data_IF_596568545399
#
_entry.id   IF_596568545399
#
_cell.length_a   1.000
_cell.length_b   1.000
_cell.length_c   1.000
_cell.angle_alpha   90.00
_cell.angle_beta   90.00
_cell.angle_gamma   90.00
#
_symmetry.space_group_name_H-M   'P 1'
#
loop_
_entity.id
_entity.type
_entity.pdbx_description
1 polymer ?
#
# COMPACT_ATOMS: atom_id res chain seq x y z
N UNK A 1 -16.31 14.17 -0.44
CA UNK A 1 -16.02 13.10 -0.09
C UNK A 1 -15.28 12.44 -1.23
N UNK A 2 -14.22 11.81 -1.58
CA UNK A 2 -13.79 11.29 -2.70
C UNK A 2 -14.45 9.88 -2.35
N UNK A 3 -14.85 9.34 -4.08
CA UNK A 3 -15.24 8.05 -4.14
C UNK A 3 -14.35 6.96 -3.53
N UNK A 4 -15.10 5.95 -2.67
CA UNK A 4 -13.38 4.80 -2.37
C UNK A 4 -13.79 4.27 -3.24
N UNK A 5 -12.32 3.56 -3.61
CA UNK A 5 -11.46 2.52 -4.68
C UNK A 5 -11.88 1.39 -4.08
N UNK A 6 -13.18 0.57 -4.40
CA UNK A 6 -13.94 -0.43 -4.10
C UNK A 6 -14.14 -1.15 -5.71
N UNK A 7 -13.64 -0.49 -6.32
CA UNK A 7 -14.73 -0.75 -8.36
C UNK A 7 -13.01 -1.63 -8.32
N UNK A 8 -12.98 -2.55 -9.25
CA UNK A 8 -11.73 -3.20 -9.72
C UNK A 8 -11.06 -2.61 -10.95
N UNK A 9 -10.11 -2.46 -10.66
CA UNK A 9 -8.99 -2.03 -11.67
C UNK A 9 -9.18 -3.20 -13.00
N UNK A 10 -9.27 -2.31 -14.14
CA UNK A 10 -9.57 -2.89 -15.28
C UNK A 10 -7.68 -3.30 -15.94
N UNK A 11 -6.88 -3.85 -15.47
CA UNK A 11 -5.35 -3.33 -15.55
C UNK A 11 -4.56 -5.39 -16.15
N UNK A 12 -3.23 -4.82 -16.12
CA UNK A 12 -2.49 -6.19 -16.29
C UNK A 12 -2.72 -6.93 -14.67
N UNK A 13 -2.24 -8.57 -14.95
CA UNK A 13 -1.98 -9.31 -14.34
C UNK A 13 -1.27 -9.17 -13.35
N UNK A 14 -2.17 -8.66 -11.94
CA UNK A 14 -1.60 -8.71 -10.83
C UNK A 14 -0.56 -9.61 -10.04
N UNK A 15 0.01 -9.96 -9.33
CA UNK A 15 0.57 -11.39 -8.34
C UNK A 15 0.85 -10.38 -6.89
N UNK A 16 0.27 -10.41 -6.55
CA UNK A 16 -0.06 -10.21 -4.87
C UNK A 16 0.40 -11.34 -4.30
N UNK A 17 1.81 -10.62 -3.55
CA UNK A 17 2.52 -11.88 -2.23
C UNK A 17 2.45 -11.03 -1.14
N UNK A 18 3.02 -11.33 0.19
CA UNK A 18 3.27 -10.50 1.11
C UNK A 18 2.53 -9.54 1.55
N UNK A 19 1.47 -9.98 2.28
CA UNK A 19 0.02 -9.12 2.53
C UNK A 19 0.29 -8.61 3.86
N UNK A 20 -0.04 -7.40 4.26
CA UNK A 20 -0.44 -6.74 5.36
C UNK A 20 -1.54 -6.55 5.67
N UNK A 21 -2.29 -6.58 6.05
CA UNK A 21 -3.85 -6.14 6.52
C UNK A 21 -4.00 -5.38 7.37
N UNK A 22 -5.31 -4.55 7.49
CA UNK A 22 -5.41 -3.57 8.63
C UNK A 22 -7.07 -3.72 8.17
N UNK A 23 -7.88 -3.10 9.36
CA UNK A 23 -9.52 -2.46 9.26
C UNK A 23 -9.50 -1.36 8.76
N UNK A 24 -10.99 -1.06 7.67
CA UNK A 24 -11.13 0.08 7.83
C UNK A 24 -12.46 0.33 8.72
N UNK A 25 -12.39 2.02 9.14
CA UNK A 25 -13.41 2.61 9.94
C UNK A 25 -14.99 1.69 9.79
N UNK A 26 -15.58 1.41 8.41
CA UNK A 26 -16.43 0.92 8.45
C UNK A 26 -16.50 -0.78 8.26
N UNK A 27 -15.16 -1.39 8.93
CA UNK A 27 -15.21 -2.57 9.37
C UNK A 27 -15.13 -3.49 8.30
N UNK A 28 -14.47 -3.01 6.88
CA UNK A 28 -13.80 -3.91 5.64
C UNK A 28 -12.38 -4.01 6.02
N UNK A 29 -11.76 -4.79 5.52
CA UNK A 29 -10.30 -5.17 5.40
C UNK A 29 -9.86 -4.69 4.62
N UNK A 30 -8.72 -4.37 4.67
CA UNK A 30 -7.87 -3.54 3.24
C UNK A 30 -6.40 -4.50 3.40
N UNK A 31 -6.35 -5.03 2.46
CA UNK A 31 -4.85 -6.35 2.48
C UNK A 31 -4.20 -5.11 1.75
N UNK A 32 -3.15 -4.78 1.96
CA UNK A 32 -1.66 -4.05 1.52
C UNK A 32 -1.03 -5.15 0.71
N UNK A 33 -0.01 -5.75 -0.43
CA UNK A 33 0.16 -6.63 -0.97
C UNK A 33 1.43 -6.12 -1.95
N UNK A 34 2.63 -6.59 -1.57
CA UNK A 34 3.68 -6.92 -2.51
C UNK A 34 2.78 -7.43 -4.05
N UNK A 35 3.01 -6.33 -5.07
CA UNK A 35 2.72 -7.21 -6.61
C UNK A 35 3.88 -7.47 -7.17
N UNK A 36 4.46 -8.59 -7.19
CA UNK A 36 5.11 -9.29 -7.38
C UNK A 36 5.30 -9.83 -8.81
N UNK A 37 4.31 -8.76 -10.08
CA UNK A 37 4.31 -9.25 -11.34
C UNK A 37 5.28 -8.54 -11.98
N UNK A 38 6.21 -9.28 -13.09
CA UNK A 38 7.18 -9.50 -13.79
C UNK A 38 6.71 -8.73 -14.63
N UNK A 39 6.44 -7.97 -15.10
CA UNK A 39 6.24 -7.28 -16.17
C UNK A 39 7.42 -7.19 -16.57
N UNK A 40 8.14 -7.40 -17.95
CA UNK A 40 9.72 -6.82 -18.46
C UNK A 40 9.24 -5.19 -19.00
N UNK A 41 10.12 -4.85 -18.14
CA UNK A 41 10.62 -3.76 -18.95
C UNK A 41 12.20 -3.48 -18.15
N UNK A 42 13.10 -3.38 -19.07
CA UNK A 42 14.16 -2.77 -18.23
C UNK A 42 14.60 -2.05 -17.20
N UNK A 43 13.24 -0.90 -16.96
CA UNK A 43 13.46 -0.24 -15.89
C UNK A 43 12.40 -0.60 -14.77
N UNK A 44 13.00 -0.77 -13.72
CA UNK A 44 12.17 -1.19 -12.86
C UNK A 44 11.15 0.10 -11.95
N UNK A 45 11.38 1.37 -12.67
CA UNK A 45 10.64 2.11 -11.98
C UNK A 45 9.31 2.54 -12.74
N UNK A 46 8.75 1.06 -13.75
CA UNK A 46 8.03 1.66 -14.73
C UNK A 46 6.88 0.95 -14.53
N UNK A 47 7.36 -0.41 -13.49
CA UNK A 47 6.03 -1.15 -12.77
C UNK A 47 5.89 -0.54 -11.36
N UNK A 48 4.30 -0.49 -10.98
CA UNK A 48 3.36 -0.60 -10.09
C UNK A 48 4.08 -1.81 -9.70
N UNK A 49 4.54 -1.73 -8.49
CA UNK A 49 4.72 -2.95 -6.98
C UNK A 49 4.10 -3.11 -6.16
N UNK A 50 3.03 -2.03 -5.92
CA UNK A 50 2.00 -2.13 -4.64
C UNK A 50 0.88 -2.35 -5.07
N UNK A 51 0.26 -3.24 -4.73
CA UNK A 51 -1.38 -3.62 -5.00
C UNK A 51 -2.23 -3.79 -3.52
N UNK A 52 -3.74 -3.51 -3.50
CA UNK A 52 -4.36 -3.73 -3.05
C UNK A 52 -5.59 -4.50 -3.13
N UNK A 53 -5.96 -5.10 -2.04
CA UNK A 53 -7.92 -4.95 -2.29
C UNK A 53 -8.26 -5.25 -1.32
N UNK A 54 -10.22 -4.98 -1.10
CA UNK A 54 -10.56 -4.74 -0.16
C UNK A 54 -11.88 -6.02 0.37
N UNK A 55 -11.95 -6.57 1.58
CA UNK A 55 -12.68 -7.37 2.06
C UNK A 55 -13.56 -6.80 2.87
N UNK A 56 -14.86 -7.34 2.58
CA UNK A 56 -16.43 -6.68 3.25
C UNK A 56 -16.89 -7.68 4.45
N UNK A 57 -16.26 -8.75 4.16
CA UNK A 57 -16.54 -10.56 5.21
C UNK A 57 -15.90 -10.89 5.96
N UNK A 58 -14.74 -9.96 6.27
CA UNK A 58 -14.01 -10.41 7.56
C UNK A 58 -12.40 -11.05 6.71
N UNK A 59 -12.09 -10.92 5.77
CA UNK A 59 -11.22 -11.89 4.94
C UNK A 59 -11.74 -13.08 4.20
N UNK A 60 -12.78 -13.61 4.19
CA UNK A 60 -13.16 -15.03 3.66
C UNK A 60 -13.07 -15.02 2.13
N UNK A 61 -13.62 -13.34 1.26
CA UNK A 61 -13.21 -13.71 0.11
C UNK A 61 -13.19 -11.73 0.33
N UNK A 62 -12.39 -11.53 -1.45
CA UNK A 62 -11.86 -9.93 -1.57
C UNK A 62 -13.20 -9.55 -2.64
N UNK A 63 -13.68 -8.65 -2.59
CA UNK A 63 -15.01 -8.22 -3.48
C UNK A 63 -14.53 -7.64 -4.84
N UNK A 64 -13.34 -7.39 -4.58
CA UNK A 64 -12.31 -6.99 -6.37
C UNK A 64 -11.21 -7.83 -6.62
N UNK A 65 -10.71 -8.28 -7.94
CA UNK A 65 -8.80 -8.76 -7.58
C UNK A 65 -8.40 -7.59 -7.21
N UNK A 66 -7.30 -7.80 -7.08
CA UNK A 66 -5.99 -6.58 -6.32
C UNK A 66 -6.04 -5.21 -7.92
N UNK A 67 -5.61 -4.48 -7.06
CA UNK A 67 -5.67 -3.60 -7.79
C UNK A 67 -4.45 -2.57 -7.62
N UNK A 68 -4.08 -2.12 -8.59
CA UNK A 68 -2.41 -1.05 -8.44
C UNK A 68 -3.07 -0.13 -7.27
N UNK A 69 -1.70 0.04 -6.65
CA UNK A 69 -1.60 1.45 -5.60
C UNK A 69 -0.46 2.51 -6.64
N UNK A 70 -1.18 3.48 -7.45
CA UNK A 70 -0.22 4.06 -7.69
C UNK A 70 0.93 4.89 -7.16
N UNK A 71 0.02 5.18 -6.20
CA UNK A 71 1.00 6.69 -5.41
C UNK A 71 1.93 6.60 -4.43
N UNK A 72 2.33 5.05 -4.35
CA UNK A 72 3.25 4.32 -3.79
C UNK A 72 4.32 3.73 -4.50
N UNK A 73 5.78 4.28 -4.83
CA UNK A 73 6.95 4.19 -5.28
C UNK A 73 7.55 3.48 -4.41
N UNK A 74 7.89 2.10 -4.59
CA UNK A 74 8.28 0.76 -3.91
C UNK A 74 9.65 0.29 -4.50
N UNK A 75 10.47 -1.14 -3.89
CA UNK A 75 10.88 -2.08 -4.70
C UNK A 75 9.56 -3.03 -4.36
N UNK A 76 10.33 -3.97 -5.35
CA UNK A 76 9.31 -5.40 -4.40
C UNK A 76 9.84 -6.31 -3.62
N UNK A 77 8.99 -5.43 -2.72
CA UNK A 77 9.67 -6.00 -1.35
C UNK A 77 8.34 -6.36 -0.22
N UNK A 78 8.09 -6.70 0.72
CA UNK A 78 7.38 -6.16 2.12
C UNK A 78 6.86 -5.15 2.33
N UNK A 79 6.02 -4.75 2.85
CA UNK A 79 5.40 -3.28 2.78
C UNK A 79 4.77 -3.72 4.72
N UNK A 80 4.38 -2.78 5.28
CA UNK A 80 3.23 -2.55 6.32
C UNK A 80 2.23 -1.93 6.27
N UNK A 81 1.06 -2.15 6.71
CA UNK A 81 -0.15 -0.97 6.72
C UNK A 81 -0.46 -1.17 8.05
N UNK A 82 -1.13 -0.24 8.89
CA UNK A 82 -1.77 -0.06 9.94
C UNK A 82 -2.80 0.93 9.75
N UNK A 83 -4.12 0.85 11.00
CA UNK A 83 -5.28 1.71 11.33
C UNK A 83 -4.40 3.08 12.52
N UNK A 84 -4.11 3.65 12.58
CA UNK A 84 -3.11 4.80 13.58
C UNK A 84 -4.19 5.38 14.25
N UNK A 85 -5.29 6.17 13.61
CA UNK A 85 -6.74 6.14 13.88
C UNK A 85 -7.94 6.38 13.53
N UNK A 86 -9.00 6.45 14.06
CA UNK A 86 -9.97 5.92 13.99
C UNK A 86 -11.24 6.86 14.78
N UNK A 87 -12.19 7.52 13.52
CA UNK A 87 -13.69 7.91 14.40
C UNK A 87 -14.02 7.01 15.13
N UNK A 88 -14.53 5.93 14.40
CA UNK A 88 -14.85 4.56 14.85
C UNK A 88 -14.52 4.44 16.52
N UNK A 89 -13.15 4.87 16.90
CA UNK A 89 -12.46 4.75 18.44
C UNK A 89 -12.40 6.00 18.71
N UNK A 90 -13.29 7.78 18.81
CA UNK A 90 -13.07 8.35 19.19
C UNK A 90 -12.09 9.49 18.51
N UNK A 91 -11.52 9.00 17.92
CA UNK A 91 -10.58 9.86 17.32
C UNK A 91 -10.95 10.82 16.04
N UNK A 92 -10.13 12.09 16.18
CA UNK A 92 -10.44 13.39 14.88
C UNK A 92 -10.69 13.18 13.72
N UNK A 93 -10.23 11.89 13.29
CA UNK A 93 -10.06 11.41 12.16
C UNK A 93 -9.56 10.22 11.46
N UNK A 94 -9.94 9.70 10.56
CA UNK A 94 -9.18 7.99 10.18
C UNK A 94 -7.68 8.37 9.67
N UNK A 95 -7.15 7.29 10.10
CA UNK A 95 -5.51 7.44 9.68
C UNK A 95 -5.08 6.29 9.22
N UNK A 96 -4.69 5.67 7.59
CA UNK A 96 -3.93 5.03 7.87
C UNK A 96 -2.39 5.10 7.35
N UNK A 97 -1.67 4.41 8.00
CA UNK A 97 -0.11 4.37 7.87
C UNK A 97 0.66 3.10 6.55
N UNK A 98 1.21 3.49 6.22
CA UNK A 98 2.08 2.46 5.34
C UNK A 98 3.57 2.43 5.69
N UNK A 99 4.55 1.96 6.03
CA UNK A 99 5.82 1.82 6.18
C UNK A 99 6.42 0.83 4.96
N UNK A 100 7.43 1.45 3.89
CA UNK A 100 8.53 0.89 3.01
C UNK A 100 9.35 1.68 2.54
N UNK A 101 10.37 0.80 1.72
CA UNK A 101 11.08 1.92 1.27
C UNK A 101 10.23 3.20 -0.13
N UNK A 102 10.79 3.78 -0.50
CA UNK A 102 10.25 4.33 -1.41
C UNK A 102 10.89 5.16 -2.77
N UNK A 103 12.05 4.19 -2.87
CA UNK A 103 12.25 4.26 -4.27
C UNK A 103 11.82 3.00 -5.15
N UNK A 104 12.12 2.71 -6.26
CA UNK A 104 11.45 2.02 -6.49
C UNK A 104 12.43 0.97 -7.22
N UNK A 105 14.08 0.93 -7.20
CA UNK A 105 14.92 0.02 -7.25
C UNK A 105 15.60 -1.15 -6.88
N UNK A 106 15.49 -0.70 -5.36
CA UNK A 106 16.34 -0.75 -4.35
C UNK A 106 15.52 -0.97 -2.79
N UNK A 107 16.30 -1.16 -1.94
CA UNK A 107 15.43 -1.25 -0.54
C UNK A 107 16.41 0.07 0.46
N UNK A 108 15.87 1.32 -0.42
CA UNK A 108 16.14 2.49 0.47
C UNK A 108 15.35 3.78 0.67
N UNK A 109 15.21 4.59 1.78
CA UNK A 109 14.56 5.55 2.19
C UNK A 109 13.26 5.06 2.58
N UNK A 110 13.57 4.03 3.77
CA UNK A 110 12.30 3.59 4.37
C UNK A 110 11.85 5.07 5.26
N UNK A 111 10.30 4.89 4.67
CA UNK A 111 9.13 6.14 4.75
C UNK A 111 8.02 5.43 5.58
N UNK A 112 7.36 6.27 6.37
CA UNK A 112 5.73 6.08 6.52
C UNK A 112 5.09 7.20 6.17
N UNK A 113 4.05 6.53 5.05
CA UNK A 113 2.83 7.36 4.80
C UNK A 113 1.72 7.47 4.91
N UNK A 114 0.92 8.32 4.65
CA UNK A 114 -0.17 8.07 5.66
C UNK A 114 -1.44 8.31 4.25
N UNK A 115 -2.52 8.09 4.64
CA UNK A 115 -3.83 7.83 4.22
C UNK A 115 -5.01 8.46 4.79
N UNK A 116 -5.58 9.08 4.93
CA UNK A 116 -6.99 10.18 5.16
C UNK A 116 -8.41 9.49 4.91
N UNK A 117 -7.81 8.56 3.41
CA UNK A 117 -9.20 8.19 2.65
C UNK A 117 -9.25 6.98 2.73
N UNK A 118 -8.85 6.70 3.96
CA UNK A 118 -8.60 4.64 4.09
C UNK A 118 -8.30 4.05 3.48
N UNK A 119 -6.92 4.45 2.19
CA UNK A 119 -5.95 3.88 1.09
C UNK A 119 -6.29 4.27 0.06
N UNK A 120 -7.24 5.25 -0.21
CA UNK A 120 -7.54 5.50 -1.96
C UNK A 120 -6.32 6.62 -2.33
N UNK A 121 -5.29 7.45 -1.80
CA UNK A 121 -4.74 7.75 -2.00
C UNK A 121 -3.32 8.12 -0.70
N UNK A 122 -2.08 8.37 -0.55
CA UNK A 122 -1.28 8.39 0.16
C UNK A 122 -0.41 9.50 -0.30
N UNK A 123 0.01 9.72 0.93
CA UNK A 123 0.85 10.75 1.29
C UNK A 123 2.17 10.99 -0.02
N UNK A 124 2.46 12.04 -0.25
CA UNK A 124 3.97 11.91 -1.21
C UNK A 124 5.01 11.81 -0.84
N UNK A 125 6.44 11.99 -1.27
CA UNK A 125 7.52 11.17 -0.22
C UNK A 125 8.04 12.24 0.64
N UNK A 126 7.56 13.81 0.13
CA UNK A 126 7.68 15.43 0.67
C UNK A 126 6.86 15.20 1.92
N UNK A 127 5.67 14.60 2.02
CA UNK A 127 4.73 14.69 2.91
C UNK A 127 4.44 13.80 4.00
N UNK A 128 5.57 12.84 3.77
CA UNK A 128 6.21 11.64 4.67
C UNK A 128 7.19 11.65 5.03
N UNK A 129 7.31 10.84 6.42
CA UNK A 129 8.40 10.67 7.31
C UNK A 129 9.16 9.60 6.94
N UNK A 130 10.40 10.35 6.69
CA UNK A 130 11.49 9.61 6.68
C UNK A 130 12.24 8.67 7.90
N UNK A 131 12.42 7.63 7.73
CA UNK A 131 12.87 7.03 8.65
C UNK A 131 14.16 6.44 8.74
N UNK A 132 14.26 5.66 7.53
CA UNK A 132 15.89 5.33 7.14
C UNK A 132 16.04 5.75 6.19
N UNK A 133 17.28 6.93 5.53
CA UNK A 133 17.78 7.66 4.25
C UNK A 133 18.78 6.41 3.66
N UNK A 134 19.19 5.65 4.26
CA UNK A 134 20.00 4.77 3.50
C UNK A 134 19.66 3.82 2.76
N UNK A 135 20.87 2.88 2.04
CA UNK A 135 20.55 1.80 1.44
C UNK A 135 20.34 0.70 2.66
N UNK A 136 19.76 -0.22 2.31
CA UNK A 136 19.59 -1.65 3.05
C UNK A 136 20.74 -2.26 3.06
N UNK A 137 21.31 -2.68 4.52
CA UNK A 137 22.75 -3.90 4.08
C UNK A 137 22.49 -4.48 3.22
N UNK A 138 23.85 -4.94 2.47
CA UNK A 138 23.82 -6.25 1.28
C UNK A 138 24.14 -7.34 2.48
N UNK A 139 23.81 -8.47 2.37
CA UNK A 139 23.40 -9.60 2.81
C UNK A 139 24.64 -10.38 2.87
N UNK A 140 25.74 -10.50 3.82
CA UNK A 140 27.15 -11.01 4.35
C UNK A 140 27.04 -12.47 3.93
#
# INVERSE_FOLDING_TARGET
>A
MAPRRDRPGVGPKHAPQEISVTKLADGRIYAAARNDHKAAPADPCTIHNRAFAISSDGGASFSTKFAVVADLTTPRVQGSVLEMSATTAGEAYDRLLFAGPSTCDRRKELRVRSSFDEGGTWTSDADSLLVWGQDAPTPT
#
